data_IF_246651711185
#
_entry.id   IF_246651711185
#
_cell.length_a   1.000
_cell.length_b   1.000
_cell.length_c   1.000
_cell.angle_alpha   90.00
_cell.angle_beta   90.00
_cell.angle_gamma   90.00
#
_symmetry.space_group_name_H-M   'P 1'
#
loop_
_entity.id
_entity.type
_entity.pdbx_description
1 polymer ?
#
# COMPACT_ATOMS: atom_id res chain seq x y z
N UNK A 1 -33.36 -68.23 -36.99
CA UNK A 1 -33.42 -67.04 -37.01
C UNK A 1 -33.95 -66.20 -35.68
N UNK A 2 -32.27 -65.87 -35.03
CA UNK A 2 -31.67 -64.63 -35.29
C UNK A 2 -30.09 -65.08 -35.07
N UNK A 3 -29.22 -64.82 -35.33
CA UNK A 3 -27.73 -65.26 -35.52
C UNK A 3 -26.82 -63.67 -34.21
N UNK A 4 -26.52 -64.27 -33.14
CA UNK A 4 -25.56 -63.24 -32.72
C UNK A 4 -24.25 -63.07 -33.47
N UNK A 5 -23.74 -61.68 -33.43
CA UNK A 5 -22.26 -61.87 -33.99
C UNK A 5 -21.36 -61.91 -32.81
N UNK A 6 -20.21 -62.26 -33.04
CA UNK A 6 -18.98 -62.14 -31.80
C UNK A 6 -18.12 -60.21 -31.52
N UNK A 7 -18.35 -59.88 -30.65
CA UNK A 7 -17.14 -58.57 -30.70
C UNK A 7 -16.26 -58.89 -30.93
N UNK A 8 -15.38 -58.49 -31.48
CA UNK A 8 -14.07 -58.82 -31.46
C UNK A 8 -13.09 -57.62 -30.53
N UNK A 9 -12.63 -57.66 -29.63
CA UNK A 9 -12.22 -57.05 -28.35
C UNK A 9 -10.60 -56.54 -28.86
N UNK A 10 -10.44 -54.95 -29.38
CA UNK A 10 -9.63 -54.60 -29.94
C UNK A 10 -8.79 -54.08 -28.27
N UNK A 11 -7.38 -54.82 -28.31
CA UNK A 11 -6.42 -54.27 -27.41
C UNK A 11 -5.72 -53.23 -27.84
N UNK A 12 -5.96 -51.87 -27.15
CA UNK A 12 -5.38 -50.66 -27.34
C UNK A 12 -4.15 -50.69 -26.75
N UNK A 13 -2.93 -51.08 -27.01
CA UNK A 13 -1.59 -50.85 -25.43
C UNK A 13 -1.20 -49.63 -25.98
N UNK A 14 -2.01 -48.52 -24.70
CA UNK A 14 -1.05 -47.35 -24.72
C UNK A 14 0.34 -47.40 -23.86
N UNK A 15 0.75 -47.49 -24.17
CA UNK A 15 2.29 -47.32 -23.72
C UNK A 15 2.75 -45.34 -23.12
N UNK A 16 2.26 -45.51 -21.41
CA UNK A 16 2.53 -44.47 -20.93
C UNK A 16 3.76 -44.11 -21.40
N UNK A 17 4.74 -42.75 -21.58
CA UNK A 17 5.67 -42.34 -20.84
C UNK A 17 5.67 -41.53 -20.17
N UNK A 18 6.37 -42.45 -19.23
CA UNK A 18 6.73 -41.94 -17.78
C UNK A 18 7.55 -40.84 -18.07
N UNK A 19 7.44 -39.82 -18.25
CA UNK A 19 8.11 -38.22 -18.15
C UNK A 19 8.67 -37.62 -17.18
N UNK A 20 9.54 -38.59 -16.15
CA UNK A 20 9.69 -38.30 -14.93
C UNK A 20 10.46 -36.51 -14.45
N UNK A 21 9.56 -35.76 -14.42
CA UNK A 21 10.19 -35.08 -14.23
C UNK A 21 10.97 -34.52 -13.00
N UNK A 22 12.12 -35.07 -12.45
CA UNK A 22 12.51 -35.30 -11.05
C UNK A 22 12.75 -33.48 -10.43
N UNK A 23 11.66 -33.10 -10.00
CA UNK A 23 11.79 -32.23 -8.67
C UNK A 23 13.15 -32.08 -7.94
N UNK A 24 14.09 -31.68 -8.41
CA UNK A 24 15.06 -31.34 -7.72
C UNK A 24 14.92 -30.92 -5.98
N UNK A 25 14.70 -31.73 -5.83
CA UNK A 25 14.68 -31.54 -3.90
C UNK A 25 16.21 -30.77 -3.71
N UNK A 26 15.78 -29.18 -3.45
CA UNK A 26 16.79 -28.43 -2.46
C UNK A 26 17.43 -29.28 -1.33
N UNK A 27 18.67 -29.99 -1.57
CA UNK A 27 19.20 -30.38 -0.49
C UNK A 27 19.28 -29.96 0.97
N UNK A 28 19.16 -29.02 1.07
CA UNK A 28 19.73 -27.83 1.91
C UNK A 28 19.18 -27.63 3.49
N UNK A 29 19.44 -27.50 4.13
CA UNK A 29 18.98 -27.34 5.75
C UNK A 29 17.87 -26.37 5.46
N UNK A 30 16.44 -25.98 6.36
CA UNK A 30 15.87 -24.98 6.54
C UNK A 30 15.94 -24.28 8.08
N UNK A 31 15.30 -23.00 7.88
CA UNK A 31 15.35 -22.08 8.59
C UNK A 31 13.79 -21.39 8.39
N UNK A 32 13.69 -21.85 9.93
CA UNK A 32 12.30 -21.31 10.27
C UNK A 32 12.17 -19.97 11.11
N UNK A 33 11.54 -18.41 10.89
CA UNK A 33 11.37 -18.10 11.44
C UNK A 33 10.49 -17.45 12.08
N UNK A 34 10.37 -17.51 13.90
CA UNK A 34 9.06 -17.16 14.47
C UNK A 34 9.51 -15.41 14.86
N UNK A 35 8.45 -14.32 14.28
CA UNK A 35 8.30 -13.07 15.05
C UNK A 35 7.61 -12.97 16.35
N UNK A 36 7.80 -12.68 17.60
CA UNK A 36 7.24 -12.21 18.66
C UNK A 36 7.31 -10.44 18.75
N UNK A 37 6.27 -10.03 19.13
CA UNK A 37 6.14 -8.30 18.91
C UNK A 37 5.12 -8.18 19.87
N UNK A 38 4.53 -7.16 20.73
CA UNK A 38 3.37 -6.25 21.03
C UNK A 38 3.11 -4.85 20.45
N UNK A 39 3.44 -5.37 18.70
CA UNK A 39 2.64 -4.94 18.09
C UNK A 39 1.15 -5.45 17.79
N UNK A 40 0.23 -4.62 17.65
CA UNK A 40 -1.31 -5.11 17.69
C UNK A 40 -1.27 -4.99 15.85
N UNK A 41 -1.74 -6.84 15.57
CA UNK A 41 -1.99 -6.81 14.32
C UNK A 41 -3.26 -6.79 13.85
N UNK A 42 -3.26 -6.29 12.90
CA UNK A 42 -4.63 -5.71 12.10
C UNK A 42 -4.95 -4.48 12.44
N UNK A 43 -4.38 -3.92 13.42
CA UNK A 43 -4.27 -2.55 13.44
C UNK A 43 -3.18 -1.80 13.52
N UNK A 44 -1.96 -1.95 13.76
CA UNK A 44 -0.41 -1.63 13.48
C UNK A 44 -0.03 -1.50 12.15
N UNK A 45 -0.41 -3.49 11.61
CA UNK A 45 0.86 -3.69 10.97
C UNK A 45 -0.35 -4.54 10.15
N UNK A 46 -0.62 -4.86 8.91
CA UNK A 46 -1.05 -5.81 8.04
C UNK A 46 -0.27 -7.25 7.64
N UNK A 47 1.30 -7.02 7.50
CA UNK A 47 2.14 -8.18 7.17
C UNK A 47 3.65 -7.59 7.45
N UNK A 48 3.80 -9.05 7.75
CA UNK A 48 4.91 -9.08 8.06
C UNK A 48 6.15 -9.37 7.21
N UNK A 49 7.60 -9.07 6.10
CA UNK A 49 8.03 -9.37 5.52
C UNK A 49 9.69 -9.51 6.09
N UNK A 50 9.42 -10.94 5.82
CA UNK A 50 11.08 -11.67 6.47
C UNK A 50 11.90 -11.68 5.04
N UNK A 51 13.31 -10.98 5.25
CA UNK A 51 14.11 -11.19 3.73
C UNK A 51 15.39 -11.77 4.95
N UNK A 52 15.93 -12.62 3.96
CA UNK A 52 17.48 -13.10 3.73
C UNK A 52 18.75 -12.53 3.42
N UNK A 53 19.48 -11.81 3.85
CA UNK A 53 20.87 -11.00 3.16
C UNK A 53 22.18 -12.26 3.94
N UNK A 54 22.91 -11.85 2.53
CA UNK A 54 24.09 -12.79 3.18
C UNK A 54 24.02 -14.36 2.48
N UNK A 55 25.37 -14.92 2.62
CA UNK A 55 25.47 -16.56 2.30
C UNK A 55 24.95 -16.33 0.49
N UNK A 56 26.17 -17.33 0.02
CA UNK A 56 25.80 -17.67 -1.89
C UNK A 56 24.66 -18.82 -2.03
N UNK A 57 23.69 -18.32 -1.84
CA UNK A 57 22.40 -18.88 -2.30
C UNK A 57 20.94 -17.86 -2.41
N UNK A 58 21.05 -17.29 -0.76
CA UNK A 58 19.88 -17.45 -0.71
C UNK A 58 19.87 -15.35 -0.42
N UNK A 59 20.83 -15.04 -0.94
CA UNK A 59 20.61 -13.14 -0.76
C UNK A 59 19.68 -12.93 -1.78
N UNK A 60 18.23 -12.22 -1.06
CA UNK A 60 17.52 -11.31 -1.62
C UNK A 60 16.04 -12.32 -1.85
N UNK A 61 16.30 -13.81 -1.14
CA UNK A 61 14.94 -14.43 -0.48
C UNK A 61 13.92 -13.76 0.48
N UNK A 62 12.99 -13.44 0.38
CA UNK A 62 11.99 -13.18 1.40
C UNK A 62 10.82 -14.14 1.56
N UNK A 63 9.84 -13.80 2.28
CA UNK A 63 8.72 -14.23 2.59
C UNK A 63 7.67 -13.23 3.33
N UNK A 64 6.98 -13.14 2.80
CA UNK A 64 5.39 -12.22 3.34
C UNK A 64 4.52 -13.11 4.06
N UNK A 65 3.73 -12.31 5.04
CA UNK A 65 3.10 -13.04 5.96
C UNK A 65 1.88 -12.06 6.32
N UNK A 66 0.63 -12.26 5.71
CA UNK A 66 -0.17 -11.65 6.18
C UNK A 66 -0.58 -11.59 7.81
N UNK A 67 -1.00 -11.02 8.19
CA UNK A 67 -1.05 -10.56 9.61
C UNK A 67 -2.45 -10.39 10.53
N UNK A 68 -2.71 -12.07 10.83
CA UNK A 68 -4.18 -11.94 11.41
C UNK A 68 -4.40 -11.26 12.62
N UNK A 69 -5.59 -10.44 12.75
CA UNK A 69 -5.48 -9.82 14.33
C UNK A 69 -6.08 -10.98 15.23
N UNK A 70 -6.59 -12.11 15.44
CA UNK A 70 -6.46 -13.09 15.89
C UNK A 70 -5.33 -13.80 16.78
N UNK A 71 -4.10 -13.60 15.52
CA UNK A 71 -3.13 -14.29 15.93
C UNK A 71 -2.05 -13.78 17.35
N UNK A 72 -1.83 -14.56 18.11
CA UNK A 72 -0.92 -14.61 19.05
C UNK A 72 0.95 -14.18 19.06
N UNK A 73 0.70 -12.47 18.70
CA UNK A 73 1.96 -12.88 18.11
C UNK A 73 3.17 -12.69 19.96
N UNK A 74 2.44 -12.73 20.71
CA UNK A 74 3.25 -12.57 22.09
C UNK A 74 3.87 -13.44 22.54
N UNK A 75 3.07 -14.83 21.96
CA UNK A 75 3.87 -16.34 22.23
C UNK A 75 5.10 -16.75 20.63
N UNK A 76 4.14 -15.72 20.01
CA UNK A 76 5.76 -16.23 18.62
C UNK A 76 4.54 -17.04 17.30
N UNK A 77 5.03 -16.13 16.56
CA UNK A 77 3.88 -16.50 15.03
C UNK A 77 5.29 -17.01 14.01
N UNK A 78 4.57 -17.83 12.84
CA UNK A 78 5.76 -18.19 11.84
C UNK A 78 5.21 -16.97 11.06
N UNK A 79 6.80 -16.76 10.41
CA UNK A 79 6.54 -15.17 9.35
C UNK A 79 7.49 -15.70 8.84
N UNK A 80 8.21 -16.97 8.01
CA UNK A 80 8.94 -17.39 7.21
C UNK A 80 9.60 -18.30 6.83
N UNK A 81 9.63 -19.47 5.91
CA UNK A 81 10.31 -20.61 5.92
C UNK A 81 11.29 -20.32 4.67
N UNK A 82 12.47 -21.12 5.06
CA UNK A 82 13.34 -21.27 3.83
C UNK A 82 14.42 -22.33 3.83
N UNK A 83 14.18 -23.20 2.38
CA UNK A 83 14.75 -24.23 2.31
C UNK A 83 16.16 -23.76 1.64
N UNK A 84 16.69 -24.92 1.70
CA UNK A 84 18.36 -25.07 0.73
C UNK A 84 19.04 -23.81 1.18
N UNK A 85 19.05 -23.22 2.50
CA UNK A 85 20.05 -22.40 2.81
C UNK A 85 21.26 -23.08 2.90
N UNK A 86 22.42 -22.30 2.60
CA UNK A 86 24.32 -22.88 3.19
C UNK A 86 24.23 -22.36 4.11
N UNK A 87 24.89 -23.14 5.21
CA UNK A 87 25.93 -22.90 6.40
C UNK A 87 26.55 -22.09 6.44
N UNK A 88 26.38 -20.78 7.59
CA UNK A 88 26.97 -19.73 7.28
C UNK A 88 26.02 -18.41 8.33
N UNK A 89 26.59 -17.17 8.45
CA UNK A 89 26.15 -15.97 9.22
C UNK A 89 25.07 -15.47 8.02
N UNK A 90 23.66 -15.72 8.16
CA UNK A 90 22.48 -15.18 7.55
C UNK A 90 21.98 -14.10 8.43
N UNK A 91 21.95 -13.02 7.25
CA UNK A 91 21.07 -11.83 8.22
C UNK A 91 19.64 -11.79 7.83
N UNK A 92 18.73 -11.57 8.76
CA UNK A 92 17.59 -11.68 8.20
C UNK A 92 17.14 -9.91 9.16
N UNK A 93 16.36 -9.70 7.81
CA UNK A 93 15.42 -8.15 7.93
C UNK A 93 14.24 -8.50 8.46
N UNK A 94 13.34 -8.10 9.47
CA UNK A 94 11.95 -8.24 9.90
C UNK A 94 11.49 -7.39 9.60
N UNK A 95 10.56 -6.44 8.74
CA UNK A 95 9.92 -5.42 8.82
C UNK A 95 8.31 -6.10 9.17
N UNK A 96 7.48 -4.66 9.50
CA UNK A 96 6.34 -4.80 10.27
C UNK A 96 5.53 -3.89 9.06
N UNK A 97 4.88 -4.39 8.54
CA UNK A 97 4.44 -3.19 7.37
C UNK A 97 2.89 -3.20 7.64
N UNK A 98 2.49 -1.81 7.11
CA UNK A 98 1.10 -1.15 7.00
C UNK A 98 0.32 -1.51 6.11
N UNK A 99 -0.85 -1.56 5.86
CA UNK A 99 -1.81 -1.61 4.98
C UNK A 99 -1.31 -1.26 3.84
N UNK A 100 -0.63 -0.04 3.51
CA UNK A 100 -0.51 0.95 2.70
C UNK A 100 1.17 0.17 2.00
N UNK A 101 1.76 -1.09 2.58
CA UNK A 101 3.25 -1.13 2.69
C UNK A 101 3.96 -0.41 3.14
N UNK A 102 3.83 0.58 3.90
CA UNK A 102 5.04 1.52 4.13
C UNK A 102 5.43 0.60 5.85
N UNK A 103 7.28 0.84 6.00
CA UNK A 103 7.49 0.26 6.97
C UNK A 103 6.87 0.88 8.19
N UNK A 104 5.96 0.27 9.26
CA UNK A 104 6.04 0.67 10.47
C UNK A 104 7.14 0.40 11.48
N UNK A 105 7.84 -1.13 11.53
CA UNK A 105 9.20 -1.11 12.82
C UNK A 105 10.25 -2.24 11.61
N UNK A 106 11.00 -2.16 11.71
CA UNK A 106 12.14 -3.24 11.44
C UNK A 106 13.63 -3.55 12.14
N UNK A 107 13.65 -4.98 12.02
CA UNK A 107 14.85 -5.08 12.88
C UNK A 107 15.65 -6.28 12.06
N UNK A 108 17.25 -6.20 12.05
CA UNK A 108 18.06 -6.31 11.62
C UNK A 108 18.51 -7.95 13.05
N UNK A 109 18.33 -9.09 12.42
CA UNK A 109 18.96 -9.96 13.02
C UNK A 109 19.73 -10.91 12.49
N UNK A 110 21.03 -11.37 13.21
CA UNK A 110 22.02 -12.51 12.44
C UNK A 110 22.09 -13.79 13.24
N UNK A 111 21.81 -15.21 12.10
CA UNK A 111 21.73 -16.23 12.59
C UNK A 111 23.10 -17.08 12.12
N UNK A 112 23.65 -17.63 12.92
CA UNK A 112 24.62 -18.56 13.09
C UNK A 112 24.07 -19.84 12.22
N UNK A 113 23.98 -20.06 10.90
CA UNK A 113 23.40 -21.36 10.58
C UNK A 113 24.00 -22.46 10.08
N UNK A 114 23.81 -23.13 10.54
CA UNK A 114 24.51 -24.82 9.98
C UNK A 114 23.38 -25.89 9.84
N UNK A 115 22.90 -25.71 10.27
CA UNK A 115 21.31 -27.02 9.90
C UNK A 115 20.33 -26.44 10.45
N UNK A 116 18.97 -27.26 9.79
CA UNK A 116 17.87 -26.94 9.87
C UNK A 116 17.79 -26.53 11.65
N UNK A 117 17.07 -25.31 11.59
CA UNK A 117 16.64 -24.69 13.30
C UNK A 117 15.34 -23.87 12.73
N UNK A 118 14.59 -23.50 14.02
CA UNK A 118 14.08 -22.65 14.30
C UNK A 118 14.33 -21.75 14.85
N UNK A 119 14.37 -19.70 14.70
CA UNK A 119 14.31 -19.12 15.48
C UNK A 119 13.40 -18.03 15.48
N UNK A 120 13.48 -17.39 17.05
CA UNK A 120 12.27 -16.40 17.08
C UNK A 120 12.92 -15.21 17.20
N UNK A 121 12.43 -13.91 16.83
CA UNK A 121 12.88 -12.86 16.38
C UNK A 121 11.63 -11.74 17.32
N UNK A 122 12.45 -11.09 18.24
CA UNK A 122 11.86 -10.53 18.99
C UNK A 122 11.66 -8.70 18.30
N UNK A 123 10.91 -8.35 18.12
CA UNK A 123 10.40 -6.64 17.29
C UNK A 123 9.76 -6.01 18.31
N UNK A 124 10.32 -5.71 19.33
CA UNK A 124 9.46 -4.74 19.93
C UNK A 124 8.84 -3.08 19.88
N UNK A 125 7.92 -2.50 20.44
CA UNK A 125 7.70 -1.50 20.48
C UNK A 125 8.30 -0.74 21.17
N UNK A 126 8.79 -0.92 22.02
CA UNK A 126 9.91 -0.01 22.74
C UNK A 126 11.10 0.33 21.85
N UNK A 127 11.77 -0.48 20.84
CA UNK A 127 12.66 0.02 20.04
C UNK A 127 11.82 0.99 18.82
N UNK A 128 10.71 1.60 18.51
CA UNK A 128 10.37 2.16 17.74
C UNK A 128 10.98 3.53 17.27
N UNK A 129 11.68 4.10 18.43
CA UNK A 129 12.71 5.31 18.40
C UNK A 129 14.34 4.91 18.64
N UNK A 130 14.66 4.31 18.82
CA UNK A 130 15.33 3.52 19.11
C UNK A 130 16.45 3.80 18.31
N UNK A 131 17.47 4.26 18.02
CA UNK A 131 18.63 4.45 16.91
C UNK A 131 19.55 3.32 17.52
N UNK A 132 20.43 2.18 16.82
CA UNK A 132 21.32 1.77 17.07
C UNK A 132 22.61 1.28 15.99
N UNK A 133 23.66 1.98 16.35
CA UNK A 133 23.90 2.12 17.76
C UNK A 133 24.12 3.54 18.55
N UNK A 134 23.55 3.48 19.57
CA UNK A 134 23.37 4.77 20.58
C UNK A 134 24.92 5.10 20.84
N UNK A 135 24.22 6.38 21.10
CA UNK A 135 25.82 7.04 21.61
C UNK A 135 26.50 6.92 22.72
N UNK A 136 27.38 6.28 22.46
CA UNK A 136 28.42 5.72 23.65
C UNK A 136 28.51 4.02 23.49
N UNK A 137 27.36 3.31 22.95
CA UNK A 137 27.04 1.77 22.92
C UNK A 137 28.30 1.76 21.56
N UNK A 138 29.02 0.25 21.57
CA UNK A 138 29.71 -0.68 20.41
C UNK A 138 29.05 -0.64 19.32
N UNK A 139 30.09 -0.43 18.45
CA UNK A 139 29.86 -0.29 16.85
C UNK A 139 29.13 -1.91 16.85
N UNK A 140 29.23 -2.54 17.17
CA UNK A 140 28.79 -4.14 17.32
C UNK A 140 27.25 -4.23 17.48
N UNK A 141 26.79 -3.37 18.33
CA UNK A 141 25.02 -3.09 18.87
C UNK A 141 24.62 -2.06 18.01
N UNK A 142 23.83 -3.33 16.77
CA UNK A 142 23.59 -2.59 15.54
C UNK A 142 22.10 -2.86 15.46
N UNK A 143 21.07 -3.77 16.64
CA UNK A 143 20.24 -3.97 16.54
C UNK A 143 19.27 -3.52 18.09
N UNK A 144 17.75 -3.50 17.89
CA UNK A 144 17.30 -2.78 19.36
C UNK A 144 16.10 -4.60 19.47
N UNK A 145 16.76 -4.38 21.11
CA UNK A 145 15.72 -5.40 21.57
C UNK A 145 15.18 -4.78 23.12
N UNK A 146 13.94 -4.81 23.18
CA UNK A 146 13.60 -4.39 24.65
C UNK A 146 13.18 -2.73 24.42
N UNK A 147 14.23 -2.20 23.70
CA UNK A 147 14.61 -0.81 23.90
C UNK A 147 15.98 -0.66 24.30
N UNK A 148 16.60 -1.49 24.28
CA UNK A 148 18.36 -1.66 24.29
C UNK A 148 19.08 -1.99 23.16
N UNK A 149 19.94 -1.49 22.53
CA UNK A 149 20.70 -1.67 21.58
C UNK A 149 22.04 -2.84 22.19
N UNK A 150 22.09 -3.72 20.80
CA UNK A 150 22.58 -5.23 21.22
C UNK A 150 23.21 -5.59 20.18
N UNK A 151 23.88 -6.83 20.15
CA UNK A 151 24.41 -7.17 19.16
C UNK A 151 22.91 -7.84 18.18
N UNK A 152 23.12 -8.26 17.06
CA UNK A 152 22.36 -8.47 16.11
C UNK A 152 21.68 -10.06 16.61
N UNK A 153 22.86 -10.60 16.73
CA UNK A 153 22.66 -12.22 17.31
C UNK A 153 21.66 -12.57 18.49
N UNK A 154 22.10 -11.39 19.15
CA UNK A 154 20.72 -11.69 20.05
C UNK A 154 19.55 -11.32 19.52
N UNK A 155 18.65 -12.54 19.25
CA UNK A 155 17.35 -12.73 18.66
C UNK A 155 16.37 -12.48 20.12
N UNK A 156 15.75 -13.46 20.74
CA UNK A 156 14.58 -13.50 21.74
C UNK A 156 14.57 -12.86 22.82
N UNK A 157 15.88 -11.81 23.15
CA UNK A 157 15.94 -10.81 24.37
C UNK A 157 16.67 -12.10 25.55
N UNK A 158 16.80 -13.33 25.66
CA UNK A 158 16.98 -14.39 26.43
C UNK A 158 18.74 -15.27 26.02
N UNK A 159 19.40 -14.99 24.97
CA UNK A 159 20.63 -15.31 24.91
C UNK A 159 21.46 -15.06 26.24
N UNK A 160 22.37 -15.62 26.23
CA UNK A 160 23.58 -14.81 26.86
C UNK A 160 24.55 -13.72 26.18
N UNK A 161 24.38 -13.81 24.65
CA UNK A 161 24.65 -12.23 24.04
C UNK A 161 24.00 -11.17 24.26
N UNK A 162 22.57 -11.23 24.76
CA UNK A 162 21.81 -10.52 25.15
C UNK A 162 21.88 -9.65 26.29
N UNK A 163 21.25 -8.19 26.71
CA UNK A 163 21.61 -7.36 27.48
C UNK A 163 20.66 -8.27 28.17
N UNK A 164 21.05 -8.03 30.58
CA UNK A 164 20.77 -8.38 31.11
C UNK A 164 18.90 -8.08 30.84
N UNK A 165 18.34 -9.22 31.73
CA UNK A 165 16.88 -9.46 30.80
C UNK A 165 15.99 -7.98 31.96
N UNK A 166 14.93 -7.39 31.51
CA UNK A 166 14.65 -6.23 32.11
C UNK A 166 13.36 -6.80 33.07
N UNK A 167 12.87 -7.69 33.23
CA UNK A 167 11.71 -8.39 33.60
C UNK A 167 11.90 -9.75 34.30
N UNK A 168 11.53 -10.02 35.49
CA UNK A 168 11.35 -11.77 35.51
C UNK A 168 9.42 -11.52 35.71
N UNK A 169 9.23 -10.76 36.50
CA UNK A 169 7.47 -11.15 36.31
C UNK A 169 6.74 -9.48 35.67
N UNK A 170 5.61 -9.67 35.19
CA UNK A 170 4.73 -8.84 34.70
C UNK A 170 5.02 -7.06 35.45
N UNK A 171 4.89 -7.28 36.89
CA UNK A 171 5.02 -6.12 37.79
C UNK A 171 6.13 -5.44 37.62
N UNK A 172 7.29 -5.96 36.77
CA UNK A 172 8.53 -5.18 36.80
C UNK A 172 8.53 -4.58 36.19
N UNK A 173 7.29 -4.36 34.64
CA UNK A 173 7.17 -3.90 33.44
C UNK A 173 6.20 -2.95 33.84
N UNK A 174 6.97 -1.61 32.55
CA UNK A 174 5.84 -0.34 33.01
C UNK A 174 4.69 -0.68 32.48
N UNK A 175 3.34 -0.18 33.54
CA UNK A 175 2.06 -0.16 32.74
C UNK A 175 2.00 0.57 31.13
N UNK A 176 0.99 0.11 30.49
CA UNK A 176 0.74 0.81 28.91
C UNK A 176 -0.50 1.61 29.02
N UNK A 177 -1.36 1.45 28.22
CA UNK A 177 -2.92 2.14 27.96
C UNK A 177 -3.62 1.62 28.99
N UNK A 178 -4.56 2.48 29.48
CA UNK A 178 -5.86 1.39 30.43
C UNK A 178 -6.17 0.49 29.56
N UNK A 179 -6.29 -0.37 28.35
CA UNK A 179 -6.69 -1.22 28.26
C UNK A 179 -5.49 -2.26 27.34
N UNK A 180 -4.32 -2.06 28.08
CA UNK A 180 -3.14 -2.89 27.91
C UNK A 180 -2.78 -2.92 29.33
N UNK A 181 -1.89 -4.84 29.00
CA UNK A 181 -1.36 -5.42 30.34
C UNK A 181 0.08 -5.47 30.16
N UNK A 182 0.78 -5.28 31.06
CA UNK A 182 2.51 -5.25 30.96
C UNK A 182 2.32 -6.71 31.36
N UNK A 183 3.24 -7.75 30.70
CA UNK A 183 3.79 -9.11 30.46
C UNK A 183 5.34 -9.03 29.92
N UNK A 184 5.69 -9.76 30.46
CA UNK A 184 7.32 -10.17 30.61
C UNK A 184 7.71 -11.42 29.90
N UNK A 185 7.84 -11.25 28.90
CA UNK A 185 8.17 -13.01 27.76
C UNK A 185 10.02 -12.45 26.83
N UNK A 186 10.30 -14.00 27.77
CA UNK A 186 12.21 -13.59 27.30
C UNK A 186 12.78 -12.58 27.98
N UNK A 187 12.22 -12.38 29.39
CA UNK A 187 13.29 -11.35 29.86
C UNK A 187 12.70 -9.52 29.50
N UNK A 188 12.00 -9.57 28.03
CA UNK A 188 11.22 -7.99 27.83
C UNK A 188 10.48 -8.29 28.35
N UNK A 189 9.78 -6.87 28.93
CA UNK A 189 8.78 -5.73 29.04
C UNK A 189 7.97 -5.82 27.86
N UNK A 190 6.59 -6.31 27.42
CA UNK A 190 5.80 -6.21 26.25
C UNK A 190 4.69 -5.56 26.82
N UNK A 191 3.97 -5.27 26.19
CA UNK A 191 2.54 -5.26 26.05
C UNK A 191 1.34 -5.80 25.49
N UNK A 192 0.66 -6.50 26.22
CA UNK A 192 -0.42 -7.24 25.85
C UNK A 192 -2.34 -6.27 25.70
N UNK A 193 -2.69 -6.76 24.60
CA UNK A 193 -4.25 -6.17 24.57
C UNK A 193 -5.05 -6.65 25.86
N UNK A 194 -5.76 -6.23 26.43
CA UNK A 194 -7.14 -6.63 27.14
C UNK A 194 -7.91 -6.24 26.21
N UNK A 195 -8.83 -7.42 25.79
CA UNK A 195 -10.26 -6.91 24.67
C UNK A 195 -11.40 -6.52 25.64
N UNK A 196 -11.45 -7.13 27.07
CA UNK A 196 -12.56 -7.03 28.18
C UNK A 196 -12.30 -5.74 28.71
N UNK A 197 -11.22 -4.95 28.59
CA UNK A 197 -11.06 -3.87 29.01
C UNK A 197 -11.59 -2.24 28.21
N UNK A 198 -12.11 -3.28 27.08
CA UNK A 198 -12.83 -2.29 26.30
C UNK A 198 -14.27 -2.18 25.88
N UNK A 199 -15.07 -1.29 26.49
CA UNK A 199 -16.32 -1.38 25.84
C UNK A 199 -16.83 -2.08 24.46
N UNK A 200 -18.21 -2.73 24.38
CA UNK A 200 -18.52 -3.64 23.14
C UNK A 200 -18.09 -2.81 22.14
N UNK A 201 -17.34 -2.91 20.83
CA UNK A 201 -17.72 -2.26 19.42
C UNK A 201 -16.26 -1.48 19.73
N UNK A 202 -15.48 -1.73 20.61
CA UNK A 202 -14.11 -0.97 20.95
C UNK A 202 -12.92 -2.05 20.80
N UNK A 203 -11.58 -1.67 20.36
CA UNK A 203 -10.15 -2.49 20.26
C UNK A 203 -9.61 -1.41 20.80
N UNK A 204 -8.29 -2.30 21.91
CA UNK A 204 -7.78 -1.49 22.37
C UNK A 204 -6.68 -0.60 21.53
N UNK A 205 -5.76 -0.02 21.13
CA UNK A 205 -4.97 0.64 20.88
C UNK A 205 -3.69 0.94 21.92
N UNK A 206 -2.81 0.91 21.64
CA UNK A 206 -1.41 1.00 22.75
C UNK A 206 -1.53 2.27 22.99
N UNK A 207 -1.35 3.38 22.25
CA UNK A 207 -1.43 4.99 22.49
C UNK A 207 -2.56 5.19 22.67
N UNK A 208 -3.43 5.03 22.19
CA UNK A 208 -4.80 5.89 22.52
C UNK A 208 -6.05 5.34 23.91
N UNK A 209 -5.56 4.22 23.83
CA UNK A 209 -6.89 3.34 24.76
C UNK A 209 -7.81 2.47 23.87
N UNK A 210 -8.83 2.54 24.45
CA UNK A 210 -10.12 2.21 23.67
C UNK A 210 -10.42 3.25 22.86
N UNK A 211 -10.42 2.62 20.95
CA UNK A 211 -11.13 3.23 20.40
C UNK A 211 -12.32 2.26 19.48
N UNK A 212 -12.91 2.93 18.74
CA UNK A 212 -13.98 2.36 18.20
C UNK A 212 -13.31 1.49 17.25
N UNK A 213 -13.38 0.12 17.25
CA UNK A 213 -13.60 -0.98 16.00
C UNK A 213 -14.05 -0.39 14.98
N UNK A 214 -13.21 -0.39 14.28
CA UNK A 214 -13.31 -0.46 11.94
C UNK A 214 -14.78 -1.27 12.41
N UNK A 215 -15.18 -1.22 11.66
CA UNK A 215 -16.79 -2.43 11.25
C UNK A 215 -15.83 -3.25 10.63
N UNK A 216 -16.17 -4.82 10.00
CA UNK A 216 -15.93 -5.69 9.91
C UNK A 216 -14.96 -5.84 8.81
N UNK A 217 -15.00 -4.79 7.87
CA UNK A 217 -13.97 -4.48 6.56
C UNK A 217 -12.31 -3.91 6.92
N UNK A 218 -12.24 -3.60 8.09
CA UNK A 218 -10.70 -3.38 8.16
C UNK A 218 -9.96 -2.05 9.14
N UNK A 219 -9.24 -2.42 9.86
CA UNK A 219 -8.31 -1.67 10.72
C UNK A 219 -8.93 -0.22 10.81
N UNK A 220 -8.33 -0.39 12.61
CA UNK A 220 -9.33 0.81 13.55
C UNK A 220 -8.40 2.13 12.75
N UNK A 221 -9.35 3.25 12.54
CA UNK A 221 -9.23 4.61 12.04
C UNK A 221 -7.95 4.99 12.69
N UNK A 222 -7.31 6.00 12.03
CA UNK A 222 -6.38 7.02 12.56
C UNK A 222 -6.89 7.96 13.28
N UNK A 223 -7.58 8.19 13.87
CA UNK A 223 -7.97 9.97 14.18
C UNK A 223 -7.21 10.65 14.21
N UNK A 224 -7.81 12.01 13.24
CA UNK A 224 -9.19 12.29 13.59
C UNK A 224 -10.25 11.80 12.79
N UNK A 225 -9.86 11.51 11.70
CA UNK A 225 -10.87 10.46 10.42
C UNK A 225 -9.84 9.88 9.28
N UNK A 226 -10.38 8.83 8.78
CA UNK A 226 -9.77 8.83 7.29
C UNK A 226 -10.77 9.14 6.05
N UNK A 227 -10.49 9.94 5.52
CA UNK A 227 -11.38 10.23 4.39
C UNK A 227 -11.08 10.00 3.04
N UNK A 228 -10.10 8.46 2.67
CA UNK A 228 -10.49 8.10 1.77
C UNK A 228 -10.83 6.63 1.97
N UNK A 229 -11.47 6.26 0.41
CA UNK A 229 -12.67 5.45 0.90
C UNK A 229 -11.98 3.77 1.21
N UNK A 230 -13.00 2.91 1.76
CA UNK A 230 -13.77 3.16 2.51
C UNK A 230 -13.29 3.59 3.83
N UNK A 231 -14.48 4.67 3.77
CA UNK A 231 -14.12 6.27 5.24
C UNK A 231 -14.56 5.51 6.44
N UNK A 232 -13.88 6.39 7.43
CA UNK A 232 -13.98 5.64 8.79
C UNK A 232 -13.45 6.36 9.89
N UNK A 233 -14.28 6.42 11.05
CA UNK A 233 -13.57 7.68 12.35
C UNK A 233 -14.82 9.20 12.14
N UNK A 234 -16.09 8.69 11.59
CA UNK A 234 -17.26 9.41 11.77
C UNK A 234 -18.25 8.86 12.15
N UNK A 235 -19.13 9.28 12.94
CA UNK A 235 -20.77 8.69 13.30
C UNK A 235 -21.33 8.38 12.01
N UNK A 236 -22.70 7.69 11.63
CA UNK A 236 -22.98 7.26 10.60
C UNK A 236 -23.59 8.10 9.87
N UNK A 237 -23.81 9.69 10.12
CA UNK A 237 -24.94 10.82 9.79
C UNK A 237 -23.64 11.94 9.50
N UNK A 238 -22.28 11.16 9.67
CA UNK A 238 -21.20 12.47 9.15
C UNK A 238 -20.28 11.46 8.36
N UNK A 239 -19.63 12.06 7.42
CA UNK A 239 -18.50 11.48 6.59
C UNK A 239 -17.25 12.46 6.95
N UNK A 240 -15.85 11.67 6.71
CA UNK A 240 -14.59 12.67 6.90
C UNK A 240 -14.52 12.99 5.77
N UNK A 241 -14.32 14.44 6.08
CA UNK A 241 -14.09 15.47 4.80
C UNK A 241 -12.81 16.26 5.56
N UNK A 242 -12.14 16.50 4.16
CA UNK A 242 -10.49 17.47 4.27
C UNK A 242 -11.28 19.28 4.57
N UNK A 243 -11.01 19.76 5.96
CA UNK A 243 -11.36 20.51 6.42
C UNK A 243 -10.30 21.77 5.96
N UNK A 244 -10.79 23.18 5.79
CA UNK A 244 -10.13 24.28 4.90
C UNK A 244 -8.63 24.15 5.00
N UNK A 245 -8.01 23.36 6.15
CA UNK A 245 -6.63 23.72 6.86
C UNK A 245 -6.22 22.61 6.17
N UNK A 246 -7.10 21.41 6.00
CA UNK A 246 -6.31 20.18 4.93
C UNK A 246 -6.42 19.13 5.69
N UNK A 247 -6.81 19.24 7.45
CA UNK A 247 -6.66 17.87 8.27
C UNK A 247 -8.58 17.55 7.83
N UNK A 248 -8.00 16.08 7.78
CA UNK A 248 -9.73 15.03 7.76
C UNK A 248 -10.30 15.63 8.86
N UNK A 249 -11.66 16.09 8.89
CA UNK A 249 -12.80 16.33 10.19
C UNK A 249 -13.84 15.44 9.70
N UNK A 250 -14.76 15.27 10.98
CA UNK A 250 -16.20 14.60 10.65
C UNK A 250 -16.76 15.53 10.70
N UNK A 251 -17.93 15.67 9.41
CA UNK A 251 -19.03 17.03 8.99
C UNK A 251 -19.92 16.07 8.62
N UNK A 252 -21.29 17.12 8.88
CA UNK A 252 -22.44 16.52 8.42
C UNK A 252 -22.36 16.01 7.00
N UNK A 253 -22.75 14.73 6.76
CA UNK A 253 -22.90 14.59 5.16
C UNK A 253 -24.06 15.84 4.40
N UNK A 254 -23.55 16.41 2.98
CA UNK A 254 -24.31 17.34 2.56
C UNK A 254 -25.35 16.36 1.77
N UNK A 255 -26.90 17.29 2.18
CA UNK A 255 -28.07 16.09 1.70
C UNK A 255 -28.74 17.18 0.37
N UNK A 256 -29.02 16.82 -1.23
CA UNK A 256 -27.86 16.10 -1.57
C UNK A 256 -27.00 16.58 -1.80
N UNK A 257 -26.29 15.59 -1.32
CA UNK A 257 -24.60 15.26 -1.96
C UNK A 257 -24.11 15.08 -3.44
N UNK A 258 -23.05 16.32 -4.03
CA UNK A 258 -23.07 15.99 -5.42
C UNK A 258 -22.12 14.83 -5.52
N UNK A 259 -22.66 13.59 -6.40
CA UNK A 259 -21.49 12.43 -6.88
C UNK A 259 -20.38 12.70 -7.55
N UNK A 260 -19.57 11.84 -7.97
CA UNK A 260 -18.29 12.22 -8.50
C UNK A 260 -18.49 12.68 -9.89
N UNK A 261 -17.69 13.60 -9.94
CA UNK A 261 -17.83 14.48 -11.72
C UNK A 261 -18.68 15.33 -11.33
N UNK A 262 -20.05 15.94 -10.57
CA UNK A 262 -20.41 16.82 -10.35
C UNK A 262 -19.94 18.25 -9.69
N UNK A 263 -20.78 19.17 -10.01
CA UNK A 263 -20.11 20.44 -9.56
C UNK A 263 -20.19 20.53 -8.29
N UNK A 264 -19.28 21.06 -7.61
CA UNK A 264 -19.42 21.29 -5.55
C UNK A 264 -18.75 22.65 -5.76
N UNK A 265 -18.86 23.13 -4.52
CA UNK A 265 -18.91 24.23 -3.84
C UNK A 265 -18.47 24.43 -2.27
N UNK A 266 -16.60 24.29 -2.03
CA UNK A 266 -16.51 24.26 -0.32
C UNK A 266 -15.66 22.41 -0.69
N UNK A 267 -15.33 22.26 -0.02
CA UNK A 267 -13.96 21.10 0.12
C UNK A 267 -15.43 20.05 0.72
N UNK A 268 -15.89 20.26 1.86
CA UNK A 268 -16.67 18.66 1.79
C UNK A 268 -18.05 19.35 1.75
N UNK A 269 -18.21 19.60 0.38
CA UNK A 269 -19.43 19.79 0.00
C UNK A 269 -20.26 18.18 -1.30
N UNK A 270 -18.99 17.76 -1.54
CA UNK A 270 -19.13 16.35 -2.26
C UNK A 270 -19.59 14.99 -1.11
N UNK A 271 -20.36 13.79 -1.78
CA UNK A 271 -20.97 12.89 -1.21
C UNK A 271 -19.56 12.22 -0.27
N UNK A 272 -19.93 11.05 0.64
CA UNK A 272 -18.92 10.34 1.00
C UNK A 272 -17.55 9.79 0.59
N UNK A 273 -16.60 10.05 1.09
CA UNK A 273 -15.00 9.55 0.48
C UNK A 273 -14.88 10.58 -1.09
N UNK A 274 -15.56 11.65 -1.22
CA UNK A 274 -15.05 13.06 -1.99
C UNK A 274 -14.50 14.16 -1.90
N UNK A 275 -14.23 14.71 -2.27
CA UNK A 275 -13.51 16.23 -2.24
C UNK A 275 -13.98 17.15 -3.11
N UNK A 276 -14.27 18.14 -3.29
CA UNK A 276 -14.61 18.96 -3.85
C UNK A 276 -12.59 19.69 -3.72
N UNK A 277 -12.32 19.52 -5.40
CA UNK A 277 -10.62 19.97 -5.95
C UNK A 277 -11.38 21.53 -6.89
N UNK A 278 -10.76 22.30 -6.84
CA UNK A 278 -10.72 23.75 -6.98
C UNK A 278 -10.20 23.73 -8.27
N UNK A 279 -11.24 22.93 -9.11
CA UNK A 279 -10.97 22.87 -11.08
C UNK A 279 -12.08 24.05 -11.29
N UNK A 280 -12.13 24.70 -12.31
CA UNK A 280 -13.01 25.54 -12.94
C UNK A 280 -14.42 24.62 -12.89
N UNK A 281 -15.40 25.42 -11.71
CA UNK A 281 -16.79 24.99 -11.17
C UNK A 281 -16.58 24.30 -10.47
N UNK A 282 -15.69 23.74 -10.00
CA UNK A 282 -15.69 22.86 -8.65
C UNK A 282 -15.90 21.31 -9.29
N UNK A 283 -14.78 20.00 -8.69
CA UNK A 283 -15.21 18.78 -9.11
C UNK A 283 -15.65 18.03 -7.95
N UNK A 284 -16.20 17.38 -7.64
CA UNK A 284 -16.14 16.52 -6.70
C UNK A 284 -15.38 14.82 -7.29
N UNK A 285 -14.01 15.08 -6.56
CA UNK A 285 -13.57 13.97 -6.78
C UNK A 285 -12.83 12.74 -5.60
N UNK A 286 -12.30 11.84 -5.64
CA UNK A 286 -12.17 10.43 -5.18
C UNK A 286 -10.96 10.87 -4.66
N UNK A 287 -10.82 10.76 -3.28
CA UNK A 287 -9.53 10.87 -2.41
C UNK A 287 -8.57 9.68 -2.44
N UNK A 288 -7.31 9.50 -2.48
CA UNK A 288 -6.04 8.24 -2.41
C UNK A 288 -4.72 8.45 -1.87
N UNK A 289 -4.26 7.73 -1.56
CA UNK A 289 -2.89 7.40 -0.74
C UNK A 289 -2.25 7.19 -2.25
N UNK A 290 -2.84 5.85 -2.92
CA UNK A 290 -2.03 4.62 -3.78
C UNK A 290 -3.10 4.54 -5.32
N UNK A 291 -2.95 3.94 -6.07
CA UNK A 291 -3.48 3.41 -7.47
C UNK A 291 -4.93 2.67 -7.33
N UNK A 292 -4.64 1.71 -5.61
CA UNK A 292 -5.17 0.75 -5.63
C UNK A 292 -6.75 1.06 -4.67
N UNK A 293 -6.96 2.57 -4.37
CA UNK A 293 -8.12 3.10 -3.69
C UNK A 293 -8.93 3.90 -4.50
N UNK A 294 -8.33 3.92 -5.73
CA UNK A 294 -9.01 4.80 -7.05
C UNK A 294 -10.14 3.63 -7.51
N UNK A 295 -11.63 3.92 -7.41
CA UNK A 295 -12.21 2.36 -8.07
C UNK A 295 -12.03 2.61 -9.73
N UNK A 296 -12.09 3.69 -10.31
CA UNK A 296 -11.48 3.85 -11.78
C UNK A 296 -9.97 4.88 -11.76
N UNK A 297 -9.30 4.93 -12.51
CA UNK A 297 -8.06 5.92 -12.59
C UNK A 297 -6.80 5.47 -12.46
N UNK A 298 -6.01 6.48 -11.48
CA UNK A 298 -5.42 6.48 -11.07
C UNK A 298 -4.84 7.22 -9.72
N UNK A 299 -3.74 7.44 -8.82
CA UNK A 299 -3.64 8.24 -7.77
C UNK A 299 -2.67 9.55 -8.44
N UNK A 300 -3.43 10.90 -8.94
CA UNK A 300 -2.15 11.70 -9.10
C UNK A 300 -1.74 12.97 -8.58
N UNK A 301 -2.67 13.72 -7.90
CA UNK A 301 -2.81 14.84 -7.54
C UNK A 301 -2.62 14.75 -6.30
N UNK A 302 -1.90 15.43 -5.84
CA UNK A 302 -2.14 16.23 -4.10
C UNK A 302 -3.42 17.24 -4.43
N UNK A 303 -4.13 17.12 -3.54
CA UNK A 303 -5.00 18.04 -3.16
C UNK A 303 -4.10 19.07 -2.11
N UNK A 304 -4.65 20.59 -3.09
CA UNK A 304 -4.24 21.73 -2.33
C UNK A 304 -5.65 21.65 -1.60
N UNK A 305 -5.75 22.45 -0.43
CA UNK A 305 -6.51 23.00 0.10
C UNK A 305 -6.82 24.16 -0.06
N UNK A 306 -8.01 24.88 -0.30
CA UNK A 306 -8.22 26.41 -0.39
C UNK A 306 -7.45 26.87 0.38
N UNK A 307 -6.88 27.15 1.45
CA UNK A 307 -5.95 27.85 2.01
C UNK A 307 -4.40 27.62 1.96
N UNK A 308 -4.32 26.91 0.69
CA UNK A 308 -2.60 25.96 0.36
C UNK A 308 -1.83 25.36 1.32
N UNK A 309 -2.28 24.85 2.38
CA UNK A 309 -1.85 23.56 3.19
C UNK A 309 -1.98 22.32 1.85
N UNK A 310 -1.10 21.95 2.26
CA UNK A 310 -0.78 20.78 1.48
C UNK A 310 -1.07 19.23 2.66
N UNK A 311 -2.10 19.40 1.63
CA UNK A 311 -2.42 17.97 2.24
C UNK A 311 -1.41 16.62 1.96
N UNK A 312 -1.36 15.51 2.46
CA UNK A 312 -1.06 14.07 2.50
C UNK A 312 -1.61 13.41 1.05
N UNK A 313 -3.34 14.10 1.26
CA UNK A 313 -3.68 13.22 0.26
C UNK A 313 -3.91 13.45 -1.21
N UNK A 314 -3.84 12.74 -2.12
CA UNK A 314 -3.96 13.04 -3.60
C UNK A 314 -5.70 12.88 -4.05
N UNK A 315 -6.05 13.29 -5.43
CA UNK A 315 -7.14 12.49 -5.98
C UNK A 315 -6.86 11.64 -6.77
N UNK A 316 -7.73 10.85 -7.22
CA UNK A 316 -8.08 9.96 -8.37
C UNK A 316 -8.23 10.88 -9.22
N UNK A 317 -7.72 9.96 -10.95
CA UNK A 317 -7.95 10.85 -12.21
C UNK A 317 -9.42 10.00 -12.58
N UNK A 318 -10.05 10.85 -13.23
CA UNK A 318 -10.77 10.48 -14.12
C UNK A 318 -10.72 10.28 -15.19
N UNK A 319 -10.50 8.79 -16.01
CA UNK A 319 -9.99 8.37 -17.23
C UNK A 319 -11.05 9.17 -18.27
N UNK A 320 -10.49 9.23 -19.01
CA UNK A 320 -10.89 10.28 -20.15
C UNK A 320 -10.22 9.89 -21.86
N UNK A 321 -10.74 10.18 -23.07
CA UNK A 321 -10.36 10.29 -23.46
C UNK A 321 -9.26 11.45 -24.30
N UNK A 322 -8.34 11.98 -25.09
CA UNK A 322 -8.01 13.33 -25.25
C UNK A 322 -8.43 13.83 -27.03
N UNK A 323 -9.25 12.67 -27.73
CA UNK A 323 -9.75 12.47 -28.87
C UNK A 323 -10.29 13.84 -28.97
N UNK A 324 -10.96 14.00 -30.17
CA UNK A 324 -12.10 15.12 -30.61
C UNK A 324 -13.15 14.21 -30.99
N UNK A 325 -14.00 14.96 -29.54
CA UNK A 325 -15.48 14.47 -29.89
C UNK A 325 -15.67 13.70 -28.38
N UNK A 326 -14.99 13.47 -27.62
CA UNK A 326 -15.35 12.85 -26.07
C UNK A 326 -15.94 13.67 -25.39
N UNK A 327 -16.81 13.45 -25.00
CA UNK A 327 -17.68 14.16 -24.02
C UNK A 327 -17.41 13.60 -22.05
N UNK A 328 -16.84 12.77 -22.23
CA UNK A 328 -16.73 12.16 -20.85
C UNK A 328 -16.38 13.13 -19.68
N UNK A 329 -15.89 14.31 -19.65
CA UNK A 329 -15.55 14.98 -19.01
C UNK A 329 -16.74 15.79 -18.27
N UNK A 330 -16.78 16.42 -17.45
CA UNK A 330 -18.29 16.57 -17.12
C UNK A 330 -17.72 18.24 -16.76
N UNK A 331 -18.87 19.45 -16.51
CA UNK A 331 -18.53 20.39 -16.16
C UNK A 331 -18.21 21.33 -17.18
N UNK A 332 -17.64 21.21 -18.59
CA UNK A 332 -16.85 21.79 -19.65
C UNK A 332 -15.37 22.07 -18.95
N UNK A 333 -14.84 21.03 -18.31
CA UNK A 333 -13.66 20.48 -18.52
C UNK A 333 -13.32 19.53 -19.65
N UNK A 334 -12.29 19.50 -20.06
CA UNK A 334 -11.81 18.37 -21.08
C UNK A 334 -10.61 17.28 -20.58
N UNK A 335 -10.75 16.46 -21.28
CA UNK A 335 -8.88 15.49 -20.93
C UNK A 335 -8.46 16.00 -21.12
N UNK A 336 -7.23 15.79 -20.69
CA UNK A 336 -6.02 16.67 -20.48
C UNK A 336 -4.81 15.45 -19.99
N UNK A 337 -3.74 15.39 -21.43
CA UNK A 337 -2.67 14.40 -20.75
C UNK A 337 -1.40 15.05 -19.62
N UNK A 338 -1.38 14.43 -18.33
CA UNK A 338 -0.36 15.47 -17.49
C UNK A 338 0.71 14.55 -17.31
N UNK A 339 2.11 14.50 -17.38
CA UNK A 339 2.76 13.83 -16.78
C UNK A 339 3.22 13.94 -15.02
N UNK A 340 2.69 12.33 -14.13
CA UNK A 340 3.33 12.46 -13.09
C UNK A 340 4.72 12.22 -12.73
N UNK A 341 5.37 13.05 -12.04
CA UNK A 341 7.01 12.88 -12.08
C UNK A 341 7.40 12.71 -11.15
N UNK A 342 6.57 12.49 -9.76
CA UNK A 342 6.87 11.98 -8.09
C UNK A 342 6.38 10.89 -8.21
N UNK A 343 6.17 9.92 -9.31
CA UNK A 343 6.44 8.21 -9.22
C UNK A 343 7.75 8.17 -10.16
N UNK A 344 8.11 6.86 -9.90
CA UNK A 344 9.52 6.36 -10.65
C UNK A 344 9.09 4.83 -11.13
N UNK A 345 8.89 4.67 -12.31
CA UNK A 345 9.09 5.71 -13.26
C UNK A 345 7.93 6.81 -13.50
N UNK A 346 8.17 7.68 -14.25
CA UNK A 346 7.14 8.74 -14.74
C UNK A 346 6.37 8.47 -15.51
N UNK A 347 4.90 8.79 -15.29
CA UNK A 347 3.67 7.78 -16.26
C UNK A 347 3.09 9.38 -16.48
N UNK A 348 2.25 9.13 -17.68
CA UNK A 348 1.47 10.11 -18.53
C UNK A 348 -0.07 9.61 -17.89
N UNK A 349 -0.95 10.16 -17.32
CA UNK A 349 -1.97 10.41 -16.83
C UNK A 349 -3.24 11.26 -18.02
N UNK A 350 -4.21 10.57 -18.46
CA UNK A 350 -5.41 11.48 -18.42
C UNK A 350 -6.45 11.37 -17.68
N UNK A 351 -6.89 13.15 -17.41
CA UNK A 351 -7.56 13.51 -16.26
C UNK A 351 -8.59 14.74 -16.80
N UNK A 352 -9.63 14.99 -16.54
CA UNK A 352 -10.13 16.25 -16.45
C UNK A 352 -10.61 17.12 -15.80
N UNK A 353 -9.69 18.10 -16.42
CA UNK A 353 -9.11 19.15 -16.05
C UNK A 353 -9.34 20.55 -16.80
N UNK A 354 -9.03 21.70 -16.41
CA UNK A 354 -9.46 23.09 -16.57
C UNK A 354 -10.28 23.16 -17.37
N UNK A 355 -10.79 24.68 -17.81
CA UNK A 355 -11.50 25.15 -18.92
C UNK A 355 -11.23 25.04 -20.23
N UNK A 356 -12.39 24.00 -21.10
CA UNK A 356 -11.83 23.78 -22.69
C UNK A 356 -11.17 25.44 -23.10
N UNK A 357 -9.84 25.21 -23.83
CA UNK A 357 -8.83 26.36 -23.66
C UNK A 357 -10.28 27.03 -25.69
N UNK A 358 -9.83 27.79 -26.22
CA UNK A 358 -10.64 28.67 -27.04
C UNK A 358 -9.96 28.35 -28.74
N UNK A 359 -8.22 28.34 -28.41
CA UNK A 359 -7.78 28.10 -29.70
C UNK A 359 -7.46 27.02 -30.47
N UNK A 360 -8.01 27.11 -31.79
CA UNK A 360 -8.26 26.25 -32.75
C UNK A 360 -6.45 25.21 -33.46
N UNK A 361 -6.63 24.64 -33.94
CA UNK A 361 -4.87 23.46 -34.57
C UNK A 361 -4.64 25.23 -34.88
N UNK A 362 -3.41 24.99 -34.64
CA UNK A 362 -2.38 26.00 -35.46
C UNK A 362 -1.57 26.74 -34.96
N UNK A 363 -2.68 27.14 -33.88
CA UNK A 363 -2.50 28.51 -33.18
C UNK A 363 -1.07 28.01 -32.18
N UNK A 364 -0.89 29.73 -31.52
CA UNK A 364 0.69 29.51 -30.57
C UNK A 364 -0.64 29.34 -29.23
N UNK A 365 0.16 28.52 -28.18
CA UNK A 365 -0.14 28.05 -27.13
C UNK A 365 0.91 28.25 -26.35
N UNK A 366 0.74 28.49 -24.73
CA UNK A 366 2.06 28.50 -23.56
C UNK A 366 1.66 27.36 -23.08
N UNK A 367 0.26 26.54 -22.70
CA UNK A 367 0.01 25.03 -21.70
C UNK A 367 -0.84 24.78 -22.71
N UNK A 368 -1.32 23.58 -22.30
CA UNK A 368 -2.81 22.94 -22.64
C UNK A 368 -3.65 23.76 -22.50
N UNK A 369 -4.09 24.76 -21.47
CA UNK A 369 -5.74 25.18 -21.34
C UNK A 369 -5.93 26.13 -22.25
N UNK A 370 -4.50 26.88 -23.09
CA UNK A 370 -5.05 27.51 -24.37
C UNK A 370 -6.11 27.04 -25.63
N UNK A 371 -5.53 25.42 -25.98
CA UNK A 371 -6.10 24.88 -26.95
C UNK A 371 -7.77 24.26 -26.53
N UNK A 372 -8.63 24.32 -27.82
CA UNK A 372 -9.86 23.51 -28.03
C UNK A 372 -9.83 22.44 -27.95
N UNK A 373 -10.69 21.41 -27.68
CA UNK A 373 -11.19 20.28 -27.24
C UNK A 373 -10.54 19.28 -28.19
N UNK A 374 -10.34 18.03 -28.16
CA UNK A 374 -9.01 17.18 -28.77
C UNK A 374 -7.60 18.07 -29.19
N UNK A 375 -7.42 18.75 -28.66
CA UNK A 375 -6.06 19.06 -29.18
C UNK A 375 -4.93 19.05 -27.82
N UNK A 376 -3.67 19.54 -28.19
CA UNK A 376 -2.80 19.26 -26.95
C UNK A 376 -1.50 20.66 -27.47
N UNK A 377 -1.00 21.11 -27.04
CA UNK A 377 -0.39 21.99 -26.91
C UNK A 377 1.61 20.94 -26.97
N UNK A 378 1.91 20.98 -28.37
CA UNK A 378 3.31 20.88 -28.35
C UNK A 378 3.97 21.36 -29.45
N UNK A 379 5.32 21.78 -29.09
CA UNK A 379 6.43 22.78 -29.50
C UNK A 379 5.37 24.16 -29.49
N UNK A 380 4.87 24.57 -28.54
CA UNK A 380 4.05 25.96 -28.28
C UNK A 380 2.92 26.15 -29.38
N UNK A 381 2.44 25.24 -29.86
CA UNK A 381 1.58 25.05 -30.69
C UNK A 381 0.27 24.09 -30.44
N UNK A 382 -1.21 24.61 -30.44
CA UNK A 382 -2.30 23.40 -30.49
C UNK A 382 -2.05 22.50 -31.52
N UNK A 383 -2.01 21.29 -31.32
CA UNK A 383 -1.66 20.21 -32.12
C UNK A 383 -3.05 19.09 -31.82
N UNK A 384 -3.23 18.42 -33.21
CA UNK A 384 -4.46 17.61 -33.22
C UNK A 384 -3.59 16.22 -32.40
N UNK A 385 -4.40 15.37 -31.65
CA UNK A 385 -3.78 14.18 -31.40
C UNK A 385 -5.25 13.36 -31.86
N UNK A 386 -4.70 11.87 -32.03
CA UNK A 386 -4.66 10.94 -32.99
C UNK A 386 -4.69 9.32 -32.15
N UNK A 387 -5.26 8.48 -32.15
CA UNK A 387 -5.15 6.98 -31.26
C UNK A 387 -3.92 6.79 -32.29
N UNK A 388 -3.37 5.86 -31.48
CA UNK A 388 -2.26 5.09 -32.69
C UNK A 388 -2.59 3.36 -32.85
N UNK A 389 -3.87 3.23 -32.13
CA UNK A 389 -4.44 1.92 -32.31
C UNK A 389 -5.56 2.42 -33.15
N UNK A 390 -6.64 3.19 -33.49
CA UNK A 390 -7.62 3.48 -34.60
C UNK A 390 -7.02 5.14 -34.87
N UNK A 391 -6.20 4.91 -35.86
CA UNK A 391 -5.45 6.75 -36.13
C UNK A 391 -7.13 7.55 -36.97
N UNK A 392 -7.56 8.63 -36.68
CA UNK A 392 -8.79 8.91 -36.78
C UNK A 392 -8.28 10.67 -37.76
N UNK A 393 -7.00 10.56 -38.10
CA UNK A 393 -6.53 11.94 -38.66
C UNK A 393 -7.76 12.40 -40.00
N UNK A 394 -7.70 13.63 -40.06
CA UNK A 394 -8.56 14.65 -41.38
C UNK A 394 -7.91 14.13 -42.53
N UNK A 395 -8.38 13.79 -43.51
CA UNK A 395 -8.35 13.54 -44.97
C UNK A 395 -6.99 14.23 -44.86
N UNK A 396 -5.83 13.71 -45.06
CA UNK A 396 -4.28 13.33 -45.71
C UNK A 396 -3.00 14.16 -45.10
N UNK A 397 -3.54 14.13 -43.50
CA UNK A 397 -2.47 13.95 -42.27
C UNK A 397 -2.20 12.37 -42.12
N UNK A 398 -1.44 11.89 -41.37
CA UNK A 398 -1.53 10.73 -40.33
C UNK A 398 -0.76 10.86 -39.30
N UNK A 399 -1.09 10.24 -38.24
CA UNK A 399 -1.12 10.04 -36.73
C UNK A 399 0.29 9.43 -37.01
N UNK A 400 1.15 10.37 -36.40
CA UNK A 400 2.39 10.24 -36.28
C UNK A 400 3.28 9.82 -34.79
N UNK A 401 3.45 8.20 -34.91
CA UNK A 401 4.17 7.68 -33.99
C UNK A 401 5.18 8.25 -32.62
N UNK A 402 6.39 8.36 -33.50
CA UNK A 402 7.54 9.71 -33.03
C UNK A 402 6.97 10.54 -32.20
N UNK A 403 6.07 11.54 -31.67
CA UNK A 403 5.35 12.17 -30.61
C UNK A 403 4.50 11.76 -30.09
N UNK A 404 4.89 10.06 -30.15
CA UNK A 404 3.96 9.82 -28.90
C UNK A 404 3.52 9.81 -27.30
N UNK A 405 2.80 9.96 -26.85
CA UNK A 405 2.48 10.17 -25.19
C UNK A 405 1.33 9.19 -24.82
N UNK A 406 2.33 7.94 -24.42
CA UNK A 406 1.54 6.62 -23.61
C UNK A 406 0.94 6.72 -22.15
N UNK A 407 -0.10 7.29 -21.97
CA UNK A 407 -1.47 7.19 -21.11
C UNK A 407 -1.92 6.04 -20.63
N UNK A 408 -2.54 6.03 -19.24
CA UNK A 408 -3.16 5.21 -18.27
C UNK A 408 -4.21 4.63 -19.76
N UNK A 409 -5.19 5.47 -20.35
CA UNK A 409 -6.13 5.26 -21.41
C UNK A 409 -5.66 4.67 -22.92
N UNK A 410 -4.39 4.77 -23.23
CA UNK A 410 -3.87 4.50 -24.11
C UNK A 410 -2.98 5.36 -25.00
N UNK A 411 -2.27 4.76 -26.64
CA UNK A 411 -1.15 5.41 -26.92
C UNK A 411 -1.99 6.17 -27.82
N UNK A 412 -0.93 7.32 -27.72
CA UNK A 412 -1.72 8.86 -28.81
C UNK A 412 -0.45 9.06 -29.89
N UNK A 413 -1.01 9.48 -30.59
CA UNK A 413 0.46 10.11 -31.52
C UNK A 413 -0.56 11.70 -31.87
N UNK A 414 -0.07 12.19 -32.74
CA UNK A 414 -0.27 13.84 -32.95
C UNK A 414 -0.64 13.49 -34.72
N UNK A 415 -1.68 14.24 -35.16
CA UNK A 415 -1.96 14.40 -36.57
C UNK A 415 -0.82 15.35 -37.48
N UNK A 416 -0.10 15.02 -38.20
CA UNK A 416 0.50 15.48 -39.21
C UNK A 416 0.89 15.38 -40.83
#
# INVERSE_FOLDING_TARGET
MVASPPYVALLVVLALSSSTMGCEASDGPALRVDLRTDYVPGLEFARVRTEIGGGTGASGAFADHDAAATADYLEGVRVGEFEGLDAGDLSLTIQLLRLDGTTLASRLAVVRFSKSAGVTVLLSRSCADVTCPGTGDPATERACVAGSCVDPTCLAGDEETCAPPQCSEAADCAAGSSCMLPVCRGGACLLATDPDSCAAGMVCHPVLGCVAAAGDGGMACEIPCDPVLPQCGCEPADSCALAEDGNPECAPTPTPAPAIGEACEGAASCDTGLVCVSRPGGLCVQLCRGDADCVEGRCSRVVNSVAGARTQFRSCTMPCSPLVGDTTCPNGTRCVLSTQYDVDPPRVLADCDGPVGIRPEGDPCGDFTHCARGLACIDDVCRLLCDLAAPDCPSGLTCDPRSFLSADVGDFGICE
#
